data_IF_799664814351
#
_entry.id   IF_799664814351
#
_cell.length_a   1.000
_cell.length_b   1.000
_cell.length_c   1.000
_cell.angle_alpha   90.00
_cell.angle_beta   90.00
_cell.angle_gamma   90.00
#
_symmetry.space_group_name_H-M   'P 1'
#
loop_
_entity.id
_entity.type
_entity.pdbx_description
1 polymer ?
#
# COMPACT_ATOMS: atom_id res chain seq x y z
N UNK A 1 -14.61 15.45 -0.45
CA UNK A 1 -13.14 15.18 -0.47
C UNK A 1 -12.96 13.78 -1.60
N UNK A 2 -11.86 14.05 -1.73
CA UNK A 2 -11.33 12.65 -2.22
C UNK A 2 -10.30 12.48 -1.90
N UNK A 3 -9.57 10.82 -2.13
CA UNK A 3 -8.44 10.35 -2.07
C UNK A 3 -7.62 10.95 -3.45
N UNK A 4 -6.29 11.65 -2.77
CA UNK A 4 -5.52 11.29 -3.57
C UNK A 4 -4.37 10.70 -4.09
N UNK A 5 -4.29 10.29 -4.96
CA UNK A 5 -3.39 9.32 -5.55
C UNK A 5 -1.79 9.76 -4.73
N UNK A 6 -1.21 9.00 -4.53
CA UNK A 6 0.20 9.08 -3.82
C UNK A 6 1.23 9.87 -5.49
N UNK A 7 2.38 10.57 -4.90
CA UNK A 7 2.75 11.45 -5.92
C UNK A 7 3.49 10.67 -6.84
N UNK A 8 3.87 10.76 -8.18
CA UNK A 8 4.88 9.85 -9.46
C UNK A 8 6.22 10.05 -9.02
N UNK A 9 6.52 10.85 -8.12
CA UNK A 9 7.89 11.62 -8.06
C UNK A 9 8.64 10.41 -6.54
N UNK A 10 7.47 10.05 -6.07
CA UNK A 10 7.97 9.01 -5.08
C UNK A 10 7.98 7.65 -5.55
N UNK A 11 7.31 7.30 -6.34
CA UNK A 11 7.84 5.87 -7.15
C UNK A 11 8.65 5.59 -7.80
N UNK A 12 9.38 6.97 -8.49
CA UNK A 12 10.49 6.90 -9.32
C UNK A 12 11.76 7.11 -8.29
N UNK A 13 11.57 7.59 -6.57
CA UNK A 13 12.57 7.52 -6.11
C UNK A 13 12.39 6.34 -5.18
N UNK A 14 11.61 5.64 -5.35
CA UNK A 14 11.74 4.50 -4.57
C UNK A 14 12.41 3.15 -5.67
N UNK A 15 11.83 3.31 -6.72
CA UNK A 15 12.84 2.52 -7.86
C UNK A 15 14.18 2.60 -8.17
N UNK A 16 14.42 4.15 -8.26
CA UNK A 16 15.75 4.74 -8.36
C UNK A 16 16.86 3.43 -7.09
N UNK A 17 15.99 4.04 -6.08
CA UNK A 17 16.90 3.03 -4.34
C UNK A 17 16.66 2.05 -4.76
N UNK A 18 15.85 1.38 -4.92
CA UNK A 18 15.83 -0.39 -5.26
C UNK A 18 16.65 -1.13 -6.23
N UNK A 19 16.87 -0.10 -6.80
CA UNK A 19 17.90 -0.40 -8.04
C UNK A 19 19.43 -0.64 -7.17
N UNK A 20 19.62 1.15 -6.26
CA UNK A 20 20.82 0.96 -6.15
C UNK A 20 21.13 0.10 -4.91
N UNK A 21 20.04 0.16 -3.48
CA UNK A 21 20.24 -0.86 -2.82
C UNK A 21 20.19 -2.53 -3.46
N UNK A 22 19.63 -2.80 -4.47
CA UNK A 22 20.06 -4.26 -5.18
C UNK A 22 21.28 -4.59 -5.47
N UNK A 23 22.01 -3.55 -6.18
CA UNK A 23 23.34 -3.38 -7.13
C UNK A 23 24.16 -3.55 -5.69
N UNK A 24 23.83 -2.71 -4.75
CA UNK A 24 25.19 -2.79 -3.02
C UNK A 24 24.74 -3.95 -2.75
N UNK A 25 23.54 -4.21 -2.22
CA UNK A 25 23.47 -5.78 -1.66
C UNK A 25 24.10 -6.94 -2.36
N UNK A 26 24.12 -7.25 -4.14
CA UNK A 26 24.52 -7.86 -4.76
C UNK A 26 26.13 -7.76 -4.60
N UNK A 27 26.22 -6.91 -4.46
CA UNK A 27 28.19 -6.31 -4.71
C UNK A 27 28.61 -6.98 -2.87
N UNK A 28 28.00 -6.31 -2.16
CA UNK A 28 28.25 -6.99 -1.06
C UNK A 28 28.29 -8.44 -0.86
N UNK A 29 27.47 -8.78 -1.11
CA UNK A 29 27.04 -10.85 -1.08
C UNK A 29 28.20 -11.19 -1.68
N UNK A 30 28.90 -10.63 -3.20
CA UNK A 30 29.83 -11.45 -3.79
C UNK A 30 31.01 -11.27 -3.13
N UNK A 31 31.26 -10.20 -2.31
CA UNK A 31 32.67 -9.70 -1.36
C UNK A 31 32.35 -10.97 0.04
N UNK A 32 31.83 -11.25 0.36
CA UNK A 32 31.26 -11.99 1.19
C UNK A 32 32.01 -13.15 1.04
N UNK A 33 30.69 -14.01 -0.32
CA UNK A 33 31.26 -15.48 -0.55
C UNK A 33 32.27 -15.45 -1.17
N UNK A 34 33.04 -14.22 -1.55
CA UNK A 34 34.89 -14.70 -2.40
C UNK A 34 35.80 -14.71 -1.06
N UNK A 35 35.21 -14.25 -0.01
CA UNK A 35 36.35 -13.87 1.51
C UNK A 35 36.26 -15.21 2.41
N UNK A 36 37.36 -16.17 2.56
CA UNK A 36 37.23 -17.13 3.31
C UNK A 36 36.73 -16.77 4.40
N UNK A 37 37.49 -15.65 4.97
CA UNK A 37 37.35 -15.10 6.59
C UNK A 37 36.82 -13.65 6.41
N UNK A 38 35.36 -13.04 6.35
CA UNK A 38 34.89 -12.15 6.01
C UNK A 38 34.58 -11.13 7.17
N UNK A 39 36.00 -9.59 7.33
CA UNK A 39 35.61 -8.70 8.17
C UNK A 39 34.13 -8.75 8.89
N UNK A 40 34.03 -8.36 10.09
CA UNK A 40 32.93 -8.01 10.95
C UNK A 40 32.28 -6.81 10.26
N UNK A 41 33.00 -5.69 9.96
CA UNK A 41 32.71 -4.49 8.61
C UNK A 41 32.15 -5.12 7.48
N UNK A 42 32.30 -6.36 6.41
CA UNK A 42 32.18 -6.11 5.40
C UNK A 42 30.48 -7.10 5.70
N UNK A 43 30.73 -7.90 6.70
CA UNK A 43 28.76 -8.64 7.44
C UNK A 43 28.18 -7.47 7.52
N UNK A 44 28.81 -6.23 8.40
CA UNK A 44 28.03 -5.63 9.04
C UNK A 44 27.15 -4.63 7.86
N UNK A 45 27.99 -4.28 7.04
CA UNK A 45 27.76 -3.39 5.42
C UNK A 45 27.19 -4.25 4.49
N UNK A 46 27.03 -5.83 4.77
CA UNK A 46 26.30 -6.56 3.93
C UNK A 46 24.52 -6.40 4.48
N UNK A 47 24.53 -6.63 5.80
CA UNK A 47 23.24 -6.55 6.50
C UNK A 47 22.58 -5.27 6.66
N UNK A 48 23.15 -3.64 6.07
CA UNK A 48 22.79 -2.69 6.61
C UNK A 48 22.58 -2.79 5.11
N UNK A 49 22.78 -2.88 4.59
CA UNK A 49 22.35 -2.88 2.90
C UNK A 49 21.65 -3.68 2.19
N UNK A 50 21.30 -5.09 3.16
CA UNK A 50 20.40 -5.89 2.89
C UNK A 50 18.96 -5.21 3.75
N UNK A 51 18.95 -4.85 4.85
CA UNK A 51 17.81 -4.35 6.00
C UNK A 51 17.42 -3.09 4.54
N UNK A 52 18.64 -2.23 4.21
CA UNK A 52 17.40 -1.04 3.17
C UNK A 52 17.11 -1.24 2.46
N UNK A 53 17.20 -2.82 1.47
CA UNK A 53 16.97 -3.09 0.24
C UNK A 53 15.07 -3.16 0.98
N UNK A 54 14.98 -4.00 1.73
CA UNK A 54 14.36 -4.86 2.48
C UNK A 54 12.48 -3.45 3.11
N UNK A 55 13.44 -2.59 3.64
CA UNK A 55 12.61 -1.69 3.93
C UNK A 55 12.13 -0.44 2.61
N UNK A 56 13.26 -0.77 1.71
CA UNK A 56 12.67 0.45 0.45
C UNK A 56 11.63 -0.40 -0.20
N UNK A 57 11.97 -2.11 -0.60
CA UNK A 57 11.09 -3.22 -1.00
C UNK A 57 9.58 -2.86 -0.54
N UNK A 58 9.23 -2.63 1.09
CA UNK A 58 8.49 -2.52 1.69
C UNK A 58 7.37 -1.52 1.28
N UNK A 59 8.38 -0.54 1.55
CA UNK A 59 7.87 1.22 1.33
C UNK A 59 6.92 1.32 -0.32
N UNK A 60 7.87 0.48 -1.49
CA UNK A 60 7.24 -0.03 -2.74
C UNK A 60 5.95 -0.64 -2.89
N UNK A 61 5.55 -1.71 -1.71
CA UNK A 61 4.71 -2.33 -1.73
C UNK A 61 3.65 -1.53 -1.10
N UNK A 62 3.74 -0.73 -0.34
CA UNK A 62 3.22 0.02 0.31
C UNK A 62 2.65 1.63 -0.74
N UNK A 63 3.52 1.84 -1.53
CA UNK A 63 3.25 2.67 -2.70
C UNK A 63 2.03 2.02 -3.67
N UNK A 64 2.83 0.91 -4.24
CA UNK A 64 1.58 0.37 -5.24
C UNK A 64 0.18 0.06 -4.76
N UNK A 65 -0.13 -0.80 -3.32
CA UNK A 65 -1.28 -0.73 -2.62
C UNK A 65 -1.95 0.47 -2.69
N UNK A 66 -1.38 1.70 -2.35
CA UNK A 66 -1.86 3.11 -1.99
C UNK A 66 -2.46 3.65 -3.56
N UNK A 67 -1.97 3.49 -4.39
CA UNK A 67 -2.17 3.71 -5.62
C UNK A 67 -3.39 2.75 -6.17
N UNK A 68 -3.45 1.78 -5.90
CA UNK A 68 -4.33 1.01 -6.25
C UNK A 68 -5.45 0.80 -5.73
N UNK A 69 -5.78 1.56 -4.12
CA UNK A 69 -6.97 1.45 -3.38
C UNK A 69 -7.48 2.47 -3.06
N UNK A 70 -6.64 3.55 -3.85
CA UNK A 70 -7.22 5.37 -3.97
C UNK A 70 -8.62 5.16 -5.19
N UNK A 71 -8.74 4.86 -6.47
CA UNK A 71 -9.98 4.88 -7.35
C UNK A 71 -10.57 3.94 -6.34
N UNK A 72 -10.41 2.81 -5.91
CA UNK A 72 -12.05 1.84 -5.12
C UNK A 72 -12.42 3.09 -3.96
N UNK A 73 -11.55 3.77 -3.52
CA UNK A 73 -11.76 4.47 -1.64
C UNK A 73 -12.80 5.31 -2.35
N UNK A 74 -12.32 6.04 -3.41
CA UNK A 74 -13.04 7.21 -4.14
C UNK A 74 -14.45 6.99 -4.83
N UNK A 75 -14.38 5.69 -5.55
CA UNK A 75 -15.75 5.15 -6.08
C UNK A 75 -16.53 5.11 -4.83
N UNK A 76 -16.06 4.21 -3.76
CA UNK A 76 -17.26 3.65 -2.81
C UNK A 76 -17.68 4.80 -2.25
N UNK A 77 -16.76 6.22 -1.95
CA UNK A 77 -17.23 7.47 -1.62
C UNK A 77 -18.47 7.73 -2.62
N UNK A 78 -18.02 7.55 -3.79
CA UNK A 78 -19.52 8.14 -4.55
C UNK A 78 -20.34 7.83 -4.87
N UNK A 79 -20.45 5.93 -4.61
CA UNK A 79 -21.53 5.06 -4.40
C UNK A 79 -22.26 5.39 -3.01
N UNK A 80 -21.61 5.58 -1.88
CA UNK A 80 -22.32 6.24 -0.34
C UNK A 80 -22.74 7.38 -0.34
N UNK A 81 -23.09 8.15 -1.30
CA UNK A 81 -23.41 9.79 -1.75
C UNK A 81 -25.09 8.67 -2.45
N UNK A 82 -24.94 7.79 -3.22
CA UNK A 82 -25.62 7.64 -3.28
C UNK A 82 -26.95 6.64 -2.61
N UNK A 83 -26.07 5.80 -1.89
CA UNK A 83 -27.01 4.53 -1.14
C UNK A 83 -25.73 4.84 -0.13
N UNK A 84 -25.84 5.34 1.71
CA UNK A 84 -25.25 5.57 2.55
C UNK A 84 -25.05 3.99 3.57
N UNK A 85 -25.97 3.20 3.16
CA UNK A 85 -26.21 1.74 3.51
C UNK A 85 -24.79 1.10 2.79
N UNK A 86 -24.15 1.38 1.63
CA UNK A 86 -23.02 0.52 0.62
C UNK A 86 -22.23 0.12 2.31
N UNK A 87 -22.19 0.39 2.75
CA UNK A 87 -21.05 0.47 4.39
C UNK A 87 -21.20 0.28 5.69
N UNK A 88 -21.61 -1.10 5.70
CA UNK A 88 -21.92 -1.36 7.36
C UNK A 88 -20.85 -1.90 8.70
N UNK A 89 -20.70 -1.01 9.31
CA UNK A 89 -19.56 -1.27 10.71
C UNK A 89 -20.87 -2.55 11.65
N UNK A 90 -20.24 -3.59 11.73
CA UNK A 90 -20.76 -4.97 12.43
C UNK A 90 -19.37 -5.49 12.86
N UNK A 91 -19.21 -6.16 14.08
CA UNK A 91 -18.13 -7.20 14.77
C UNK A 91 -17.33 -6.71 15.01
N UNK A 92 -17.10 -5.21 15.41
CA UNK A 92 -15.66 -4.55 14.98
C UNK A 92 -14.84 -4.17 13.31
N UNK A 93 -15.78 -4.10 12.77
CA UNK A 93 -15.14 -4.39 11.09
C UNK A 93 -16.48 -3.55 10.50
N UNK A 94 -15.47 -2.72 9.33
CA UNK A 94 -16.15 -2.26 8.21
C UNK A 94 -17.05 -3.53 7.32
N UNK A 95 -17.93 -3.64 6.72
CA UNK A 95 -18.27 -4.54 5.54
C UNK A 95 -19.11 -3.44 4.58
N UNK A 96 -18.64 -4.21 3.34
CA UNK A 96 -19.46 -3.60 1.96
C UNK A 96 -20.43 -4.37 1.81
N UNK A 97 -21.95 -3.98 1.42
CA UNK A 97 -22.77 -4.73 0.68
C UNK A 97 -22.76 -4.80 -0.77
N UNK A 98 -22.13 -5.91 -1.33
CA UNK A 98 -22.04 -6.28 -2.66
C UNK A 98 -23.62 -6.52 -3.34
N UNK A 99 -24.65 -6.54 -2.49
CA UNK A 99 -25.90 -5.93 -3.19
C UNK A 99 -25.97 -4.26 -3.96
N UNK A 100 -25.21 -3.71 -3.11
CA UNK A 100 -25.05 -1.77 -3.40
C UNK A 100 -24.41 -1.94 -4.65
N UNK A 101 -23.56 -2.30 -4.33
CA UNK A 101 -22.12 -2.43 -5.59
C UNK A 101 -22.72 -2.68 -6.94
N UNK A 102 -23.35 -3.76 -6.92
CA UNK A 102 -24.02 -4.92 -7.96
C UNK A 102 -24.68 -3.93 -8.68
N UNK A 103 -25.73 -3.25 -7.37
CA UNK A 103 -26.85 -2.66 -8.75
C UNK A 103 -25.99 -1.06 -9.26
N UNK A 104 -24.90 -1.08 -8.78
CA UNK A 104 -24.27 0.35 -9.19
C UNK A 104 -23.56 -0.16 -10.64
N UNK A 105 -22.95 -1.59 -10.94
CA UNK A 105 -23.08 -1.96 -11.79
C UNK A 105 -21.25 -2.35 -11.69
N UNK A 106 -20.61 -2.21 -10.65
CA UNK A 106 -19.25 -2.32 -10.24
C UNK A 106 -19.19 -3.92 -9.56
N UNK A 107 -17.86 -4.07 -9.70
CA UNK A 107 -17.14 -5.69 -9.66
C UNK A 107 -17.16 -5.09 -8.11
N UNK A 108 -17.53 -5.96 -7.03
CA UNK A 108 -17.35 -6.25 -5.99
C UNK A 108 -16.16 -6.46 -5.22
N UNK A 109 -15.45 -7.31 -5.79
CA UNK A 109 -14.21 -7.91 -5.44
C UNK A 109 -13.07 -7.32 -5.02
N UNK A 110 -12.88 -6.19 -6.12
CA UNK A 110 -12.16 -5.30 -5.56
C UNK A 110 -11.49 -4.89 -4.24
N UNK A 111 -13.05 -4.14 -4.22
CA UNK A 111 -13.76 -3.16 -2.54
C UNK A 111 -13.65 -4.33 -1.70
N UNK A 112 -13.36 -5.72 -1.63
CA UNK A 112 -13.39 -6.40 0.06
C UNK A 112 -11.42 -6.59 0.04
N UNK A 113 -11.23 -6.15 -0.66
CA UNK A 113 -9.59 -6.36 -0.94
C UNK A 113 -9.14 -5.21 -0.16
N UNK A 114 -9.72 -4.19 -0.01
CA UNK A 114 -9.37 -2.77 0.86
C UNK A 114 -9.65 -3.54 2.23
N UNK A 115 -7.93 -2.79 3.08
CA UNK A 115 -8.11 -2.84 4.50
C UNK A 115 -8.75 -2.02 5.75
N UNK A 116 -9.15 -2.71 5.92
CA UNK A 116 -10.02 -1.96 6.90
C UNK A 116 -10.17 -0.85 7.81
N UNK A 117 -8.50 -0.41 7.33
CA UNK A 117 -8.04 1.21 8.07
C UNK A 117 -8.64 1.95 6.67
N UNK A 118 -8.47 1.45 5.62
CA UNK A 118 -9.07 2.49 4.01
C UNK A 118 -10.61 2.37 4.29
N UNK A 119 -11.45 1.30 4.55
CA UNK A 119 -12.97 0.93 5.16
C UNK A 119 -13.39 2.17 6.10
N UNK A 120 -12.22 2.73 7.28
CA UNK A 120 -13.01 3.32 8.18
C UNK A 120 -12.42 4.77 7.93
N UNK A 121 -11.43 4.69 6.98
CA UNK A 121 -11.05 6.38 6.71
C UNK A 121 -12.54 6.87 5.39
N UNK A 122 -12.84 5.79 4.56
CA UNK A 122 -14.12 6.01 3.48
C UNK A 122 -15.49 6.28 4.95
N UNK A 123 -15.45 5.88 5.76
CA UNK A 123 -16.79 5.70 6.81
C UNK A 123 -16.15 7.29 7.37
N UNK A 124 -15.24 7.94 7.84
CA UNK A 124 -15.10 9.06 8.84
C UNK A 124 -15.24 10.51 7.89
N UNK A 125 -15.11 10.60 5.97
CA UNK A 125 -15.21 11.14 5.46
C UNK A 125 -17.06 10.97 4.88
N UNK A 126 -17.64 10.20 5.02
CA UNK A 126 -19.29 9.97 4.86
C UNK A 126 -19.88 10.77 6.27
N UNK A 127 -19.19 10.78 6.93
CA UNK A 127 -19.73 10.99 8.48
C UNK A 127 -19.64 13.11 8.83
N UNK A 128 -18.47 12.90 8.08
CA UNK A 128 -18.15 14.50 8.28
C UNK A 128 -18.84 15.42 7.25
N UNK A 129 -19.62 14.61 6.24
CA UNK A 129 -20.27 15.23 5.44
C UNK A 129 -22.19 15.49 5.59
N UNK A 130 -22.17 14.21 6.11
CA UNK A 130 -23.92 14.46 6.51
C UNK A 130 -24.04 15.03 7.82
N UNK A 131 -22.78 15.79 8.47
CA UNK A 131 -23.19 16.88 9.48
C UNK A 131 -22.87 18.50 8.54
#
# INVERSE_FOLDING_TARGET
>A
MHFRRPSKYWFWSLILLESIFLMLTIFQLSLLISTNHPTLTVKTYFLLGFGLLLINTYLFIGYCYLAWATPYKNSLLDVSHKNPQVLIYKFDRYFIIDKVLQQEGLDYKPYKRLSQKDLREVNLLIEKRGR
#
